data_IF_987889349444
#
_entry.id   IF_987889349444
#
_cell.length_a   1.000
_cell.length_b   1.000
_cell.length_c   1.000
_cell.angle_alpha   90.00
_cell.angle_beta   90.00
_cell.angle_gamma   90.00
#
_symmetry.space_group_name_H-M   'P 1'
#
loop_
_entity.id
_entity.type
_entity.pdbx_description
1 polymer ?
#
# COMPACT_ATOMS: atom_id res chain seq x y z
N UNK A 1 -5.50 4.10 18.35
CA UNK A 1 -6.68 4.58 18.67
C UNK A 1 -7.66 3.00 17.38
N UNK A 2 -8.47 2.51 18.66
CA UNK A 2 -9.27 1.23 17.84
C UNK A 2 -10.60 1.60 17.98
N UNK A 3 -11.54 1.53 16.63
CA UNK A 3 -12.93 1.94 17.00
C UNK A 3 -13.79 0.84 17.46
N UNK A 4 -15.49 0.76 18.13
CA UNK A 4 -16.07 0.23 18.14
C UNK A 4 -16.58 -0.75 17.38
N UNK A 5 -16.22 -1.07 15.67
CA UNK A 5 -16.74 -2.20 14.87
C UNK A 5 -16.17 -3.39 15.14
N UNK A 6 -16.60 -3.80 14.36
CA UNK A 6 -16.07 -5.34 14.63
C UNK A 6 -14.89 -5.28 13.06
N UNK A 7 -13.71 -6.01 13.94
CA UNK A 7 -12.59 -5.81 13.33
C UNK A 7 -11.69 -4.39 13.11
N UNK A 8 -11.73 -3.82 13.83
CA UNK A 8 -11.17 -2.44 14.15
C UNK A 8 -10.02 -2.53 14.02
N UNK A 9 -9.44 -3.21 14.07
CA UNK A 9 -7.43 -3.35 13.60
C UNK A 9 -7.14 -3.69 12.03
N UNK A 10 -8.31 -3.97 11.50
CA UNK A 10 -8.06 -3.91 10.06
C UNK A 10 -7.74 -2.15 9.25
N UNK A 11 -8.16 -1.30 10.00
CA UNK A 11 -7.45 0.12 9.45
C UNK A 11 -5.86 0.44 9.61
N UNK A 12 -5.27 -0.43 11.11
CA UNK A 12 -4.38 -0.55 11.21
C UNK A 12 -3.29 -1.21 10.31
N UNK A 13 -4.04 -1.90 9.93
CA UNK A 13 -3.02 -3.01 8.99
C UNK A 13 -3.34 -2.53 7.70
N UNK A 14 -4.35 -2.23 6.55
CA UNK A 14 -4.80 -1.56 5.47
C UNK A 14 -4.43 -0.36 5.29
N UNK A 15 -4.33 0.69 6.28
CA UNK A 15 -3.93 1.94 5.51
C UNK A 15 -2.75 2.38 5.49
N UNK A 16 -1.83 1.84 6.26
CA UNK A 16 -0.42 1.43 5.75
C UNK A 16 0.02 0.22 4.19
N UNK A 17 -0.55 -0.31 4.60
CA UNK A 17 -0.62 -1.58 3.36
C UNK A 17 -0.65 -0.58 1.98
N UNK A 18 -1.78 0.07 1.95
CA UNK A 18 -2.78 0.70 1.21
C UNK A 18 -1.82 1.83 0.70
N UNK A 19 -1.53 2.56 1.90
CA UNK A 19 -0.94 4.15 1.59
C UNK A 19 0.53 4.40 1.43
N UNK A 20 0.91 3.47 1.92
CA UNK A 20 2.66 3.25 2.06
C UNK A 20 3.06 2.11 1.13
N UNK A 21 3.10 1.31 1.52
CA UNK A 21 3.38 -0.09 0.55
C UNK A 21 3.11 -0.10 -0.62
N UNK A 22 1.44 -0.40 -0.93
CA UNK A 22 1.16 -0.18 -2.43
C UNK A 22 1.47 0.95 -3.15
N UNK A 23 1.78 2.25 -2.90
CA UNK A 23 2.47 3.01 -3.59
C UNK A 23 3.83 3.03 -3.80
N UNK A 24 4.66 2.68 -2.73
CA UNK A 24 6.28 2.20 -3.08
C UNK A 24 6.30 0.97 -4.20
N UNK A 25 5.64 -0.53 -3.84
CA UNK A 25 5.47 -1.17 -4.63
C UNK A 25 5.20 -1.09 -6.42
N UNK A 26 3.69 -0.03 -6.64
CA UNK A 26 3.19 0.39 -7.60
C UNK A 26 4.20 0.83 -8.42
N UNK A 27 4.73 1.95 -8.10
CA UNK A 27 5.81 2.96 -8.54
C UNK A 27 6.93 2.71 -8.51
N UNK A 28 7.72 1.46 -7.77
CA UNK A 28 9.00 1.05 -8.11
C UNK A 28 8.69 0.02 -9.67
N UNK A 29 7.64 -0.80 -9.62
CA UNK A 29 7.37 -2.34 -10.58
C UNK A 29 7.05 -1.11 -11.51
N UNK A 30 6.26 0.33 -11.52
CA UNK A 30 6.22 0.68 -12.45
C UNK A 30 7.17 1.84 -13.61
N UNK A 31 7.97 2.31 -12.67
CA UNK A 31 9.20 2.64 -13.01
C UNK A 31 10.03 1.83 -13.70
N UNK A 32 10.23 0.72 -13.06
CA UNK A 32 10.89 -0.62 -13.74
C UNK A 32 10.48 -0.82 -14.70
N UNK A 33 9.14 -0.58 -15.28
CA UNK A 33 8.32 -0.87 -16.59
C UNK A 33 8.81 0.19 -18.06
N UNK A 34 8.71 1.48 -17.47
CA UNK A 34 8.70 3.06 -18.27
C UNK A 34 9.90 2.83 -18.43
N UNK A 35 11.11 2.69 -17.73
CA UNK A 35 12.41 2.56 -17.79
C UNK A 35 13.57 1.34 -17.86
N UNK A 36 12.45 0.38 -18.31
CA UNK A 36 12.82 -1.11 -19.15
C UNK A 36 13.25 -0.19 -20.88
N UNK A 37 14.47 -0.67 -20.97
CA UNK A 37 15.09 -0.22 -22.15
C UNK A 37 14.49 -1.54 -23.34
N UNK A 38 14.45 -1.64 -24.31
CA UNK A 38 13.95 -2.74 -25.53
C UNK A 38 14.86 -3.56 -25.51
#
# INVERSE_FOLDING_TARGET
>A
MNGAYAASFLPVILVPLVGVVFPALAMGLLFKYIESEA
#
